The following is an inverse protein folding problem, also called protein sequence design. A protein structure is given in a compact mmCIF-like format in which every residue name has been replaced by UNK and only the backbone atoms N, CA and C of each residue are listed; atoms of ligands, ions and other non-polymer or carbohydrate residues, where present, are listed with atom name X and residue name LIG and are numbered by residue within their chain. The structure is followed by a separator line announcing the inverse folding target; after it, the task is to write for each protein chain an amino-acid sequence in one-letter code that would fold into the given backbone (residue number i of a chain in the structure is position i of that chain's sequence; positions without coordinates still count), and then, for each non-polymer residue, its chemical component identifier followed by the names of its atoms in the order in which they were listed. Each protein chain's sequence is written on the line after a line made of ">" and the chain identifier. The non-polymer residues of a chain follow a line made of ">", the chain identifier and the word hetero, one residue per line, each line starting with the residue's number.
data_IF_969156968074
#
_entry.id   IF_969156968074
#
_cell.length_a   1.000
_cell.length_b   1.000
_cell.length_c   1.000
_cell.angle_alpha   90.00
_cell.angle_beta   90.00
_cell.angle_gamma   90.00
#
_symmetry.space_group_name_H-M   'P 1'
#
loop_
_entity.id
_entity.type
_entity.pdbx_description
1 polymer ?
#
# COMPACT_ATOMS: atom_id res chain seq x y z
N UNK A 1 -25.74 -79.10 -10.87
CA UNK A 1 -25.99 -77.77 -10.03
C UNK A 1 -25.15 -77.31 -9.66
N UNK A 2 -24.46 -77.00 -9.45
CA UNK A 2 -23.82 -75.12 -9.95
C UNK A 2 -22.27 -75.21 -9.49
N UNK A 3 -21.59 -75.65 -11.19
CA UNK A 3 -19.92 -75.38 -11.16
C UNK A 3 -20.07 -75.11 -12.65
N UNK A 4 -20.79 -75.05 -13.15
CA UNK A 4 -20.31 -74.05 -14.44
C UNK A 4 -21.33 -72.95 -14.84
N UNK A 5 -20.98 -71.68 -13.95
CA UNK A 5 -21.11 -70.60 -14.38
C UNK A 5 -20.93 -69.74 -13.48
N UNK A 6 -19.52 -68.88 -13.71
CA UNK A 6 -18.72 -67.83 -13.06
C UNK A 6 -17.66 -68.27 -13.42
N UNK A 7 -16.83 -69.50 -14.42
CA UNK A 7 -16.12 -69.50 -15.06
C UNK A 7 -16.05 -67.95 -16.05
N UNK A 8 -16.68 -67.36 -16.04
CA UNK A 8 -16.68 -66.72 -16.91
C UNK A 8 -16.63 -65.06 -16.74
N UNK A 9 -15.43 -64.69 -15.05
CA UNK A 9 -15.23 -63.58 -14.53
C UNK A 9 -13.54 -63.94 -14.65
N UNK A 10 -12.81 -64.88 -15.48
CA UNK A 10 -11.68 -64.77 -15.41
C UNK A 10 -10.89 -64.52 -16.96
N UNK A 11 -11.37 -63.73 -17.36
CA UNK A 11 -11.13 -63.22 -18.56
C UNK A 11 -11.24 -61.98 -19.20
N UNK A 12 -11.76 -61.05 -18.05
CA UNK A 12 -11.09 -59.51 -18.26
C UNK A 12 -9.67 -59.30 -17.77
N UNK A 13 -8.67 -60.52 -18.30
CA UNK A 13 -7.29 -60.14 -18.21
C UNK A 13 -6.81 -59.14 -19.12
N UNK A 14 -6.38 -58.13 -18.77
CA UNK A 14 -5.16 -57.61 -19.55
C UNK A 14 -6.03 -56.25 -20.29
N UNK A 15 -6.37 -54.79 -19.76
CA UNK A 15 -5.66 -53.74 -20.50
C UNK A 15 -5.29 -52.07 -19.46
N UNK A 16 -4.83 -52.42 -17.77
CA UNK A 16 -4.80 -51.49 -17.40
C UNK A 16 -3.87 -51.07 -16.59
N UNK A 17 -2.18 -52.00 -17.23
CA UNK A 17 -0.92 -51.61 -16.98
C UNK A 17 -0.37 -50.12 -17.53
N UNK A 18 0.17 -49.26 -17.06
CA UNK A 18 1.13 -48.50 -16.83
C UNK A 18 0.25 -46.53 -17.05
N UNK A 19 -0.17 -46.64 -16.00
CA UNK A 19 0.35 -44.61 -15.78
C UNK A 19 0.77 -44.73 -13.74
N UNK A 20 1.73 -44.88 -13.80
CA UNK A 20 2.51 -44.53 -12.78
C UNK A 20 3.31 -43.51 -13.22
N UNK A 21 2.78 -41.92 -13.04
CA UNK A 21 3.83 -40.91 -12.92
C UNK A 21 3.87 -40.28 -11.80
N UNK A 22 4.18 -40.44 -10.55
CA UNK A 22 4.51 -39.53 -9.57
C UNK A 22 5.58 -38.62 -9.91
N UNK A 23 5.19 -37.11 -10.31
CA UNK A 23 5.71 -35.84 -9.64
C UNK A 23 4.84 -34.88 -9.90
N UNK A 24 4.97 -34.24 -8.36
CA UNK A 24 4.31 -33.25 -7.94
C UNK A 24 4.44 -32.07 -8.83
N UNK A 25 4.11 -31.49 -9.77
CA UNK A 25 4.03 -30.03 -10.43
C UNK A 25 3.57 -29.21 -9.55
N UNK A 26 4.50 -28.75 -8.48
CA UNK A 26 4.30 -27.81 -7.60
C UNK A 26 5.15 -26.43 -8.64
N UNK A 27 4.31 -25.55 -9.17
CA UNK A 27 4.51 -24.38 -9.48
C UNK A 27 5.89 -24.67 -9.33
N UNK A 28 7.11 -24.06 -10.53
CA UNK A 28 8.16 -23.78 -10.17
C UNK A 28 8.56 -22.18 -9.66
N UNK A 29 8.31 -22.35 -8.18
CA UNK A 29 9.15 -21.06 -7.91
C UNK A 29 10.52 -21.36 -8.24
N UNK A 30 10.62 -20.10 -9.00
CA UNK A 30 12.70 -19.80 -9.63
C UNK A 30 12.87 -19.47 -7.88
N UNK A 31 13.15 -20.14 -6.55
CA UNK A 31 13.84 -18.92 -5.82
C UNK A 31 15.28 -18.77 -6.49
N UNK A 32 16.03 -18.29 -7.04
CA UNK A 32 17.27 -17.91 -7.48
C UNK A 32 17.78 -17.81 -5.90
N UNK A 33 18.68 -18.95 -5.25
CA UNK A 33 19.73 -18.43 -4.71
C UNK A 33 20.85 -17.75 -5.17
N UNK A 34 20.86 -16.42 -5.13
CA UNK A 34 22.03 -15.98 -5.79
C UNK A 34 21.85 -15.14 -3.99
N UNK A 35 23.21 -15.45 -3.45
CA UNK A 35 23.71 -14.73 -2.58
C UNK A 35 23.55 -13.20 -2.85
N UNK A 36 22.85 -12.60 -1.29
CA UNK A 36 22.51 -11.60 -1.07
C UNK A 36 23.94 -10.58 -1.32
N UNK A 37 23.85 -9.39 -2.33
CA UNK A 37 24.37 -8.41 -2.47
C UNK A 37 23.41 -7.09 -2.01
N UNK A 38 23.33 -6.93 -0.71
CA UNK A 38 22.36 -5.91 -0.34
C UNK A 38 22.79 -4.68 -0.96
N UNK A 39 22.81 -4.53 -2.47
CA UNK A 39 22.49 -2.92 -3.21
C UNK A 39 20.89 -3.22 -3.22
N UNK A 40 20.23 -1.91 -3.44
CA UNK A 40 19.13 -1.39 -3.33
C UNK A 40 18.59 -1.89 -5.33
N UNK A 41 18.30 -2.58 -5.21
CA UNK A 41 17.50 -2.66 -7.02
C UNK A 41 16.17 -2.19 -7.15
N UNK A 42 16.51 -1.40 -7.89
CA UNK A 42 15.47 -0.51 -8.64
C UNK A 42 14.37 -1.63 -9.48
N UNK A 43 13.05 -0.81 -8.88
CA UNK A 43 12.17 -1.47 -9.40
C UNK A 43 12.03 -2.02 -10.87
N UNK A 44 11.57 -3.33 -11.14
CA UNK A 44 11.64 -3.13 -12.98
C UNK A 44 9.93 -3.65 -13.32
N UNK A 45 9.65 -3.48 -14.45
CA UNK A 45 8.72 -3.46 -15.15
C UNK A 45 8.85 -5.12 -16.28
N UNK A 46 7.95 -6.21 -15.78
CA UNK A 46 8.07 -7.09 -16.52
C UNK A 46 6.97 -7.55 -17.23
N UNK A 47 6.55 -7.50 -18.65
CA UNK A 47 5.55 -8.14 -19.51
C UNK A 47 5.83 -9.41 -19.06
N UNK A 48 4.22 -9.97 -19.01
CA UNK A 48 4.76 -11.74 -18.64
C UNK A 48 3.65 -11.94 -19.70
N UNK A 49 4.52 -12.86 -21.00
CA UNK A 49 3.51 -13.77 -21.80
C UNK A 49 2.89 -14.81 -21.58
N UNK A 50 1.43 -14.75 -21.61
CA UNK A 50 0.51 -15.66 -21.03
C UNK A 50 0.93 -17.21 -22.12
N UNK A 51 1.52 -18.05 -21.71
CA UNK A 51 2.09 -19.25 -22.60
C UNK A 51 0.45 -20.25 -23.44
N UNK A 52 -0.53 -19.46 -22.08
CA UNK A 52 -2.05 -20.19 -22.59
C UNK A 52 -2.66 -18.57 -23.71
N UNK A 53 -2.69 -18.95 -24.62
CA UNK A 53 -4.10 -17.59 -25.22
C UNK A 53 -5.77 -18.12 -24.78
N UNK A 54 -5.94 -18.13 -23.51
CA UNK A 54 -7.57 -17.99 -23.77
C UNK A 54 -7.79 -16.91 -24.63
N UNK A 55 -7.99 -16.96 -25.66
CA UNK A 55 -8.77 -16.34 -26.85
C UNK A 55 -9.56 -15.05 -26.66
N UNK A 56 -9.76 -14.80 -25.17
CA UNK A 56 -11.11 -14.32 -24.99
C UNK A 56 -10.41 -12.79 -23.78
N UNK A 57 -9.00 -12.74 -22.90
CA UNK A 57 -8.31 -11.94 -22.15
C UNK A 57 -7.42 -11.29 -23.06
N UNK A 58 -7.42 -10.42 -23.73
CA UNK A 58 -6.17 -9.96 -24.77
C UNK A 58 -6.01 -8.79 -24.27
N UNK A 59 -5.50 -9.43 -22.66
CA UNK A 59 -4.85 -8.04 -21.61
C UNK A 59 -3.38 -8.34 -21.69
N UNK A 60 -2.29 -7.72 -21.99
CA UNK A 60 -1.03 -8.16 -21.41
C UNK A 60 -1.02 -7.66 -19.75
N UNK A 61 -0.63 -8.72 -18.99
CA UNK A 61 -0.56 -8.84 -17.47
C UNK A 61 0.68 -7.49 -17.15
N UNK A 62 1.05 -6.84 -16.80
CA UNK A 62 2.13 -5.53 -16.93
C UNK A 62 2.33 -5.84 -15.17
N UNK A 63 3.40 -6.59 -14.72
CA UNK A 63 3.75 -6.52 -13.89
C UNK A 63 4.94 -5.98 -12.94
N UNK A 64 5.10 -5.05 -11.86
CA UNK A 64 5.58 -4.21 -11.67
C UNK A 64 6.65 -4.65 -9.59
N UNK A 65 7.84 -5.25 -10.63
CA UNK A 65 8.68 -6.07 -9.44
C UNK A 65 9.62 -4.89 -8.16
N UNK A 66 9.26 -5.03 -7.08
CA UNK A 66 10.17 -4.51 -6.37
C UNK A 66 11.04 -5.53 -5.46
N UNK A 67 12.14 -5.13 -5.37
CA UNK A 67 13.22 -6.00 -4.21
C UNK A 67 13.55 -5.08 -3.41
N UNK A 68 12.91 -5.72 -1.68
CA UNK A 68 13.37 -5.11 -0.70
C UNK A 68 14.51 -6.04 0.11
N UNK A 69 14.86 -5.72 1.28
CA UNK A 69 15.84 -6.08 1.77
C UNK A 69 15.67 -7.50 1.72
N UNK A 70 14.57 -8.45 1.93
CA UNK A 70 14.36 -9.51 2.88
C UNK A 70 13.19 -10.08 1.95
N UNK A 71 12.36 -9.97 1.01
CA UNK A 71 11.83 -10.07 0.62
C UNK A 71 11.42 -9.33 -1.17
N UNK A 72 10.60 -9.93 -2.09
CA UNK A 72 10.73 -9.34 -3.49
C UNK A 72 9.04 -9.77 -3.54
N UNK A 73 8.66 -7.80 -3.85
CA UNK A 73 7.01 -7.53 -3.93
C UNK A 73 6.76 -7.37 -5.10
N UNK A 74 5.99 -8.34 -5.66
CA UNK A 74 5.22 -7.96 -7.43
C UNK A 74 3.77 -7.30 -7.35
N UNK A 75 3.81 -6.25 -7.97
CA UNK A 75 2.31 -5.81 -8.17
C UNK A 75 2.03 -5.79 -9.59
N UNK A 76 0.83 -6.21 -9.60
CA UNK A 76 -0.48 -6.05 -10.80
C UNK A 76 -0.72 -5.23 -10.85
N UNK A 77 -0.26 -4.07 -12.34
CA UNK A 77 -0.68 -3.11 -12.72
C UNK A 77 -1.94 -3.06 -12.89
N UNK A 78 -2.79 -4.23 -13.76
CA UNK A 78 -4.47 -4.45 -13.70
C UNK A 78 -5.17 -4.36 -12.41
N UNK A 79 -4.97 -4.61 -11.16
CA UNK A 79 -5.42 -4.64 -10.19
C UNK A 79 -5.03 -3.39 -9.49
N UNK A 80 -4.03 -2.26 -9.95
CA UNK A 80 -3.71 -0.97 -9.26
C UNK A 80 -4.16 0.32 -10.44
N UNK A 81 -5.73 0.44 -10.63
CA UNK A 81 -5.84 1.44 -11.46
C UNK A 81 -4.99 2.31 -11.50
N UNK A 82 -4.83 3.30 -10.42
CA UNK A 82 -4.20 4.62 -10.32
C UNK A 82 -2.81 4.48 -11.04
N UNK A 83 -2.14 3.32 -10.32
CA UNK A 83 -0.34 3.13 -11.35
C UNK A 83 -0.40 2.61 -12.86
N UNK A 84 -1.43 2.45 -13.15
CA UNK A 84 -1.82 1.71 -14.31
C UNK A 84 -1.81 3.37 -15.65
N UNK A 85 -2.78 4.26 -14.71
CA UNK A 85 -2.97 4.88 -15.37
C UNK A 85 -2.14 6.49 -15.64
N UNK A 86 -1.63 6.30 -14.23
CA UNK A 86 -0.31 7.66 -14.35
C UNK A 86 0.79 6.65 -15.00
N UNK A 87 1.64 5.73 -14.94
CA UNK A 87 2.41 4.82 -16.09
C UNK A 87 2.04 4.81 -17.30
N UNK A 88 0.92 5.25 -18.19
CA UNK A 88 0.38 4.90 -19.34
C UNK A 88 0.52 6.82 -19.78
N UNK A 89 0.66 7.58 -18.57
CA UNK A 89 0.33 8.89 -18.94
C UNK A 89 1.76 9.65 -19.17
N UNK A 90 2.73 9.33 -18.55
CA UNK A 90 3.87 9.72 -18.21
C UNK A 90 4.80 9.29 -19.31
N UNK A 91 5.75 10.69 -19.98
CA UNK A 91 6.57 10.14 -21.59
C UNK A 91 7.79 9.70 -21.47
N UNK A 92 8.40 9.25 -20.37
CA UNK A 92 9.16 8.29 -19.90
C UNK A 92 8.98 7.71 -18.29
N UNK A 93 8.26 6.52 -19.03
CA UNK A 93 7.93 5.23 -17.97
C UNK A 93 8.75 4.25 -17.09
N UNK A 94 10.08 3.95 -17.72
CA UNK A 94 10.69 3.34 -17.01
C UNK A 94 11.38 4.35 -16.14
N UNK A 95 11.50 5.85 -16.52
CA UNK A 95 12.66 6.71 -15.49
C UNK A 95 11.78 6.94 -14.13
N UNK A 96 10.32 6.44 -14.33
CA UNK A 96 8.78 7.36 -13.32
C UNK A 96 9.41 6.04 -12.86
N UNK A 97 9.34 4.71 -13.54
CA UNK A 97 9.47 3.39 -12.54
C UNK A 97 10.68 3.68 -11.40
N UNK A 98 11.80 3.92 -12.07
CA UNK A 98 13.33 3.94 -11.26
C UNK A 98 13.21 4.82 -10.29
N UNK A 99 12.34 5.84 -10.62
CA UNK A 99 12.14 6.80 -9.11
C UNK A 99 10.90 6.57 -7.94
N UNK A 100 10.45 5.20 -8.33
CA UNK A 100 9.53 4.64 -7.42
C UNK A 100 10.22 3.91 -6.10
N UNK A 101 9.51 4.27 -5.13
CA UNK A 101 10.21 3.73 -3.89
C UNK A 101 8.89 2.84 -3.35
N UNK A 102 8.81 1.66 -2.66
CA UNK A 102 8.43 0.64 -1.69
C UNK A 102 8.79 0.68 -0.17
N UNK A 103 8.21 1.01 0.28
CA UNK A 103 8.37 1.00 1.54
C UNK A 103 7.08 -0.10 2.33
N UNK A 104 7.29 -1.31 3.41
CA UNK A 104 6.88 -1.87 4.01
C UNK A 104 6.09 -1.13 5.37
N UNK A 105 4.95 -1.12 5.87
CA UNK A 105 4.52 -1.30 7.05
C UNK A 105 4.58 -1.60 7.97
N UNK A 106 5.63 -1.55 9.01
CA UNK A 106 5.43 -2.51 9.97
C UNK A 106 4.03 -2.18 11.03
N UNK A 107 3.25 -3.37 10.72
CA UNK A 107 2.00 -3.74 11.34
C UNK A 107 2.47 -5.42 12.09
N UNK A 108 2.11 -4.96 13.52
CA UNK A 108 1.72 -6.60 14.09
C UNK A 108 1.13 -7.44 12.90
N UNK A 109 1.63 -9.22 13.10
CA UNK A 109 0.62 -9.96 12.28
C UNK A 109 0.30 -9.56 10.94
N UNK A 110 0.78 -8.27 9.96
CA UNK A 110 0.38 -8.12 8.98
C UNK A 110 1.47 -7.61 8.15
N UNK A 111 1.64 -8.34 6.97
CA UNK A 111 3.43 -8.53 6.18
C UNK A 111 2.82 -8.08 5.02
N UNK A 112 1.72 -7.20 4.44
CA UNK A 112 0.76 -7.09 3.31
C UNK A 112 0.37 -6.28 2.95
N UNK A 113 1.00 -4.91 3.71
CA UNK A 113 0.90 -3.59 3.65
C UNK A 113 1.95 -2.76 3.66
N UNK A 114 1.91 -1.88 2.52
CA UNK A 114 3.20 -1.00 1.81
C UNK A 114 2.64 -0.01 1.55
N UNK A 115 3.37 0.89 1.52
CA UNK A 115 3.44 2.35 1.15
C UNK A 115 4.33 2.67 -0.35
N UNK A 116 3.87 2.64 -1.28
CA UNK A 116 4.06 2.90 -2.57
C UNK A 116 4.26 4.65 -2.96
N UNK A 117 5.75 5.15 -2.57
CA UNK A 117 6.15 6.53 -3.63
C UNK A 117 5.87 6.56 -4.66
N UNK A 118 5.59 7.25 -5.63
CA UNK A 118 5.40 7.64 -6.67
C UNK A 118 5.23 9.06 -7.11
N UNK A 119 5.50 9.23 -8.78
CA UNK A 119 5.35 10.99 -8.57
C UNK A 119 6.19 11.60 -8.26
N UNK A 120 7.63 11.54 -8.12
CA UNK A 120 8.29 12.39 -7.07
C UNK A 120 8.44 13.97 -8.10
N UNK A 121 8.59 14.97 -7.37
CA UNK A 121 8.75 15.97 -7.89
C UNK A 121 9.53 16.61 -6.32
N UNK A 122 11.19 17.32 -6.68
CA UNK A 122 11.71 17.40 -6.13
C UNK A 122 11.60 16.28 -4.29
N UNK A 123 11.31 17.18 -3.49
CA UNK A 123 11.45 16.34 -2.23
C UNK A 123 9.51 15.50 -1.81
N UNK A 124 8.46 16.35 -2.85
CA UNK A 124 7.14 15.57 -3.05
C UNK A 124 6.68 14.41 -3.97
N UNK A 125 6.27 13.73 -2.97
CA UNK A 125 5.59 12.25 -3.96
C UNK A 125 4.42 12.36 -3.44
N UNK A 126 3.27 11.37 -4.32
CA UNK A 126 2.16 10.66 -4.15
C UNK A 126 2.48 9.10 -3.66
N UNK A 127 1.60 9.31 -2.76
CA UNK A 127 1.55 7.95 -2.06
C UNK A 127 0.29 6.89 -2.14
N UNK A 128 0.35 5.63 -2.51
CA UNK A 128 -0.56 5.05 -2.95
C UNK A 128 0.12 3.93 -1.30
N UNK A 129 -1.53 3.49 -0.48
CA UNK A 129 -1.18 2.61 0.40
C UNK A 129 -1.81 1.38 -0.36
N UNK A 130 -0.98 0.13 -0.28
CA UNK A 130 -1.35 -1.44 -1.01
C UNK A 130 -1.64 -2.08 0.02
N UNK A 131 -2.64 -3.22 -0.33
CA UNK A 131 -2.44 -4.51 0.52
C UNK A 131 -2.50 -5.25 -0.60
N UNK A 132 -1.82 -6.50 -0.38
CA UNK A 132 -1.45 -8.13 -1.41
C UNK A 132 -2.32 -8.62 -0.92
N UNK A 133 -3.11 -8.71 0.16
CA UNK A 133 -4.42 -10.06 0.61
C UNK A 133 -5.49 -9.31 -0.34
N UNK A 134 -5.85 -8.74 -0.17
CA UNK A 134 -7.02 -8.27 -1.10
C UNK A 134 -6.32 -7.70 -2.69
N UNK A 135 -7.27 -8.41 -3.67
CA UNK A 135 -6.98 -8.14 -5.21
C UNK A 135 -7.61 -6.52 -5.49
N UNK A 136 -6.48 -5.89 -5.76
CA UNK A 136 -6.73 -4.13 -5.73
C UNK A 136 -6.84 -3.73 -4.72
N UNK A 137 -6.39 -4.19 -3.38
CA UNK A 137 -6.58 -3.33 -2.36
C UNK A 137 -5.84 -1.90 -2.27
N UNK A 138 -6.01 -1.30 -2.73
CA UNK A 138 -4.95 0.13 -2.55
C UNK A 138 -5.98 1.11 -2.56
N UNK A 139 -5.17 2.41 -2.22
CA UNK A 139 -5.79 3.88 -1.26
C UNK A 139 -4.56 5.20 -1.40
N UNK A 140 -4.87 5.64 -2.51
CA UNK A 140 -4.54 7.06 -2.38
C UNK A 140 -3.94 7.88 -1.17
N UNK A 141 -3.15 7.65 -0.33
CA UNK A 141 -3.29 8.52 0.81
C UNK A 141 -2.88 9.72 0.71
N UNK A 142 -1.94 10.01 -0.35
CA UNK A 142 -1.11 11.49 -0.76
C UNK A 142 -0.50 11.75 -1.53
N UNK A 143 -1.20 12.81 -2.19
CA UNK A 143 -0.35 13.27 -3.87
C UNK A 143 0.36 14.71 -2.99
N UNK A 144 1.67 14.58 -4.32
CA UNK A 144 2.94 15.41 -4.05
C UNK A 144 3.04 16.13 -2.65
N UNK A 145 3.11 15.35 -1.70
CA UNK A 145 3.58 15.67 -0.43
C UNK A 145 5.06 15.16 0.06
N UNK A 146 5.33 15.40 1.35
CA UNK A 146 6.17 14.86 2.23
C UNK A 146 5.73 13.46 3.17
N UNK A 147 6.35 12.52 3.30
CA UNK A 147 5.62 11.85 4.13
C UNK A 147 6.50 12.18 5.42
N UNK A 148 5.83 12.20 6.62
CA UNK A 148 5.95 12.35 8.06
C UNK A 148 6.40 11.75 8.94
N UNK A 149 5.12 10.46 9.11
CA UNK A 149 5.32 9.38 10.11
C UNK A 149 4.22 8.31 9.51
N UNK A 150 4.07 7.22 10.30
CA UNK A 150 2.96 6.43 10.16
C UNK A 150 2.83 6.02 11.49
N UNK A 151 1.79 5.43 12.33
CA UNK A 151 1.71 4.98 13.25
C UNK A 151 0.37 3.99 13.38
N UNK A 152 0.51 3.04 13.59
CA UNK A 152 -0.82 1.81 14.04
C UNK A 152 -1.62 2.34 15.30
N UNK A 153 -2.83 1.45 15.29
CA UNK A 153 -3.82 1.88 16.69
C UNK A 153 -3.92 0.37 17.20
N UNK A 154 -4.15 0.48 18.51
CA UNK A 154 -3.50 -0.42 19.29
C UNK A 154 -3.91 -1.88 19.19
N UNK A 155 -5.30 -1.67 18.15
CA UNK A 155 -5.75 -3.24 17.84
C UNK A 155 -4.88 -3.86 16.46
N UNK A 156 -4.61 -2.84 15.89
CA UNK A 156 -3.89 -3.06 14.82
C UNK A 156 -4.77 -2.83 13.02
N UNK A 157 -5.75 -2.47 13.40
CA UNK A 157 -6.73 -2.34 12.42
C UNK A 157 -7.04 -0.97 11.53
N UNK A 158 -6.27 0.18 12.36
CA UNK A 158 -6.19 1.47 11.91
C UNK A 158 -5.07 1.72 11.32
N UNK A 159 -4.39 2.65 10.58
CA UNK A 159 -3.17 3.08 10.43
C UNK A 159 -3.59 5.00 9.88
N UNK A 160 -2.87 5.43 11.19
CA UNK A 160 -2.88 6.45 11.09
C UNK A 160 -1.52 7.29 10.44
N UNK A 161 -1.59 8.00 9.07
CA UNK A 161 -0.34 8.32 8.28
C UNK A 161 -0.38 9.73 8.26
N UNK A 162 0.75 10.57 8.32
CA UNK A 162 1.15 12.12 8.11
C UNK A 162 1.57 12.43 7.29
N UNK A 163 1.07 13.49 6.58
CA UNK A 163 1.52 14.06 5.48
C UNK A 163 2.21 15.49 5.62
N UNK A 164 3.02 16.19 5.00
CA UNK A 164 3.15 17.15 4.94
C UNK A 164 3.80 17.94 3.39
N UNK A 165 3.33 19.08 3.61
CA UNK A 165 3.72 20.22 2.49
C UNK A 165 4.32 21.90 3.37
N UNK A 166 5.51 21.74 2.39
CA UNK A 166 6.16 23.17 2.59
C UNK A 166 5.51 24.08 2.12
N UNK A 167 4.72 25.29 3.08
CA UNK A 167 4.19 26.57 1.73
C UNK A 167 5.81 27.28 1.66
N UNK A 168 5.61 27.39 0.11
CA UNK A 168 6.71 28.64 0.19
C UNK A 168 6.44 30.04 -0.40
N UNK A 169 5.51 30.24 -0.09
CA UNK A 169 4.97 30.76 -0.12
C UNK A 169 5.32 32.42 1.30
N UNK A 170 5.42 31.48 2.02
CA UNK A 170 5.70 31.91 3.87
C UNK A 170 6.91 32.18 4.00
N UNK A 171 7.28 33.08 4.59
CA UNK A 171 8.81 33.06 5.36
C UNK A 171 8.63 33.29 7.08
N UNK A 172 8.83 32.01 7.55
CA UNK A 172 9.68 31.07 7.29
C UNK A 172 8.58 29.91 6.79
N UNK A 173 9.21 29.39 6.14
CA UNK A 173 8.34 28.24 5.35
C UNK A 173 8.36 27.77 6.86
N UNK A 174 6.82 27.54 6.41
CA UNK A 174 5.93 26.58 7.20
C UNK A 174 5.10 25.71 6.68
N UNK A 175 4.84 24.43 7.52
CA UNK A 175 4.86 23.09 6.90
C UNK A 175 3.68 23.34 7.43
N UNK A 176 2.44 22.35 6.20
CA UNK A 176 1.20 22.66 6.34
C UNK A 176 1.00 21.13 6.85
N UNK A 177 -0.55 20.28 7.29
CA UNK A 177 0.11 19.18 7.46
C UNK A 177 -1.22 18.33 6.95
N UNK A 178 -1.54 17.09 6.79
CA UNK A 178 -2.71 15.91 6.32
C UNK A 178 -2.54 14.85 6.80
N UNK A 179 -4.10 15.03 7.61
CA UNK A 179 -3.99 13.21 8.60
C UNK A 179 -4.88 12.64 7.86
N UNK A 180 -4.83 11.25 7.50
CA UNK A 180 -5.13 10.18 7.02
C UNK A 180 -5.41 9.00 7.72
N UNK A 181 -6.32 8.91 8.43
CA UNK A 181 -6.54 7.02 9.03
C UNK A 181 -7.13 6.55 8.26
N UNK A 182 -6.50 4.95 7.74
CA UNK A 182 -7.34 3.80 7.09
C UNK A 182 -7.68 3.06 7.86
N UNK A 183 -8.63 2.27 7.27
CA UNK A 183 -9.40 1.15 8.09
C UNK A 183 -8.41 -0.45 7.06
N UNK A 184 -7.59 -0.67 8.05
CA UNK A 184 -7.00 -1.77 6.80
C UNK A 184 -7.56 -2.94 6.27
N UNK A 185 -8.62 -3.43 7.29
CA UNK A 185 -9.64 -4.58 6.53
C UNK A 185 -10.39 -4.17 5.26
N UNK A 186 -11.27 -2.51 5.60
CA UNK A 186 -11.64 -2.18 4.36
C UNK A 186 -10.95 -1.58 3.05
N UNK A 187 -9.73 -1.10 3.32
CA UNK A 187 -8.56 -0.49 2.88
C UNK A 187 -9.38 0.90 2.31
N UNK A 188 -10.46 1.73 3.20
CA UNK A 188 -10.86 2.93 3.32
C UNK A 188 -10.61 3.84 4.59
N UNK A 189 -10.80 5.40 4.07
CA UNK A 189 -10.35 6.44 4.51
C UNK A 189 -11.73 6.82 6.28
N UNK A 190 -11.38 6.57 7.34
CA UNK A 190 -12.41 6.86 8.17
C UNK A 190 -12.44 8.05 8.07
N UNK A 191 -13.24 9.06 9.04
CA UNK A 191 -13.78 10.18 9.43
C UNK A 191 -12.74 10.34 10.68
N UNK A 192 -12.63 12.05 11.39
CA UNK A 192 -12.31 12.03 12.45
C UNK A 192 -13.50 13.07 12.72
N UNK A 193 -14.13 13.03 13.79
CA UNK A 193 -14.78 14.04 14.50
C UNK A 193 -14.27 14.63 15.93
N UNK A 194 -14.31 15.98 15.65
CA UNK A 194 -14.05 16.66 17.09
C UNK A 194 -14.78 16.44 18.65
N UNK A 195 -14.29 16.75 19.24
CA UNK A 195 -15.49 16.71 20.40
C UNK A 195 -17.03 17.19 20.66
N UNK A 196 -17.19 18.03 19.74
CA UNK A 196 -18.30 19.11 19.03
C UNK A 196 -19.44 18.41 18.38
N UNK A 197 -18.86 17.26 17.33
CA UNK A 197 -19.59 16.28 16.51
C UNK A 197 -18.89 17.00 14.88
N UNK A 198 -18.35 17.90 15.11
CA UNK A 198 -17.58 18.29 13.33
C UNK A 198 -16.78 17.43 12.81
N UNK A 199 -16.66 17.27 12.04
CA UNK A 199 -15.70 16.64 10.92
C UNK A 199 -13.94 17.98 11.31
N UNK A 200 -12.93 16.96 11.56
CA UNK A 200 -12.00 17.71 11.49
C UNK A 200 -11.08 17.51 10.47
N UNK A 201 -11.27 18.94 9.96
CA UNK A 201 -10.98 19.21 8.28
C UNK A 201 -9.38 19.61 8.17
N UNK A 202 -8.58 18.57 8.41
CA UNK A 202 -6.84 19.32 8.46
C UNK A 202 -6.38 18.73 6.80
N UNK A 203 -6.67 19.11 5.60
CA UNK A 203 -5.85 18.97 4.36
C UNK A 203 -5.30 19.73 4.38
N UNK A 204 -4.22 19.82 5.05
CA UNK A 204 -2.82 21.08 4.33
C UNK A 204 -3.42 22.65 4.70
N UNK A 205 -4.19 22.38 6.24
CA UNK A 205 -4.42 23.78 6.38
C UNK A 205 -4.09 24.19 7.78
N UNK A 206 -2.80 23.23 8.56
CA UNK A 206 -2.58 23.49 9.86
C UNK A 206 -1.27 22.52 9.83
N UNK A 207 0.09 22.78 10.90
CA UNK A 207 0.94 21.61 11.16
C UNK A 207 0.40 21.01 12.14
N UNK A 208 0.67 19.59 12.11
CA UNK A 208 0.42 18.42 13.50
C UNK A 208 1.52 18.74 13.91
N UNK A 209 1.43 18.72 15.28
CA UNK A 209 3.08 18.96 16.28
C UNK A 209 2.89 17.68 16.41
N UNK A 210 2.08 16.49 16.62
CA UNK A 210 1.87 15.30 17.19
C UNK A 210 0.33 14.84 16.89
N UNK A 211 0.54 13.90 16.78
CA UNK A 211 -0.72 12.57 16.51
C UNK A 211 -0.45 11.53 17.28
N UNK A 212 -1.00 10.81 17.89
CA UNK A 212 -0.75 9.80 18.89
C UNK A 212 -2.54 9.04 19.29
N UNK A 213 -2.31 7.76 19.15
CA UNK A 213 -3.77 6.98 19.57
C UNK A 213 -3.59 6.71 21.21
N UNK A 214 -4.60 7.25 21.63
CA UNK A 214 -5.26 7.23 22.96
C UNK A 214 -5.58 5.82 23.28
N UNK A 215 -6.73 5.17 22.24
CA UNK A 215 -7.03 3.73 22.36
C UNK A 215 -7.56 3.34 21.00
N UNK A 216 -8.18 2.61 20.70
CA UNK A 216 -8.28 2.38 19.21
C UNK A 216 -9.60 3.12 18.79
N UNK A 217 -10.24 3.84 19.15
CA UNK A 217 -10.82 5.13 18.17
C UNK A 217 -10.86 6.51 18.57
N UNK A 218 -9.80 6.50 19.20
CA UNK A 218 -9.53 8.00 19.75
C UNK A 218 -7.91 8.62 19.72
N UNK A 219 -7.87 9.87 19.08
CA UNK A 219 -6.46 10.26 18.74
C UNK A 219 -6.22 11.65 19.84
N UNK A 220 -5.09 11.98 20.19
CA UNK A 220 -4.84 13.29 20.23
C UNK A 220 -4.09 13.80 19.95
N UNK A 221 -4.39 15.17 19.17
CA UNK A 221 -4.02 15.56 18.20
C UNK A 221 -3.19 17.17 18.54
N UNK A 222 -2.10 17.84 18.81
CA UNK A 222 -1.61 18.73 18.98
C UNK A 222 -1.30 19.65 17.78
N UNK A 223 -1.95 20.76 17.89
CA UNK A 223 -1.51 21.82 16.49
C UNK A 223 -2.03 23.30 17.33
N UNK A 224 -1.74 24.16 16.45
CA UNK A 224 -1.13 25.68 16.96
C UNK A 224 -2.48 25.98 17.55
N UNK A 225 -2.23 26.54 19.11
CA UNK A 225 -3.32 27.77 19.54
C UNK A 225 -3.79 29.11 19.14
N UNK A 226 -4.56 29.32 17.72
CA UNK A 226 -4.70 30.19 17.10
C UNK A 226 -5.71 29.80 15.96
N UNK A 227 -6.42 30.42 15.45
CA UNK A 227 -7.52 30.90 14.33
C UNK A 227 -7.10 30.96 13.06
N UNK A 228 -7.98 30.02 12.28
CA UNK A 228 -7.80 29.96 10.83
C UNK A 228 -7.49 30.73 9.84
N UNK A 229 -6.82 31.37 9.46
CA UNK A 229 -5.74 32.15 9.26
C UNK A 229 -4.36 32.09 8.96
N UNK A 230 -3.68 32.45 7.26
CA UNK A 230 -2.06 32.37 6.94
C UNK A 230 -1.83 33.44 7.83
N UNK A 231 -2.27 34.93 8.64
CA UNK A 231 -1.27 35.65 9.35
C UNK A 231 -1.19 35.47 10.91
N UNK A 232 -2.40 34.63 11.28
CA UNK A 232 -1.89 34.11 12.76
C UNK A 232 -1.42 32.98 12.71
N UNK A 233 -1.33 32.05 11.68
CA UNK A 233 -0.16 30.83 11.39
C UNK A 233 1.54 31.86 11.39
N UNK A 234 1.59 32.63 10.68
CA UNK A 234 3.25 33.29 10.67
C UNK A 234 3.17 33.85 11.98
N UNK A 235 1.90 34.34 12.36
CA UNK A 235 2.35 35.59 14.00
C UNK A 235 2.80 33.92 14.81
N UNK A 236 1.98 33.04 14.71
CA UNK A 236 2.30 31.93 15.84
C UNK A 236 3.99 31.30 15.46
N UNK A 237 4.08 31.48 14.08
CA UNK A 237 5.60 30.87 13.99
C UNK A 237 6.51 31.76 14.60
N UNK A 238 6.26 32.66 14.75
CA UNK A 238 7.33 33.77 14.99
C UNK A 238 7.30 34.54 16.81
N UNK A 239 6.26 33.32 16.79
CA UNK A 239 5.55 33.90 19.05
C UNK A 239 6.70 32.54 19.44
N UNK A 240 6.17 32.76 20.55
CA UNK A 240 6.35 31.32 21.70
C UNK A 240 5.68 29.79 21.07
N UNK A 241 5.26 30.07 20.23
CA UNK A 241 4.54 29.04 19.33
C UNK A 241 3.52 28.22 20.52
N UNK A 242 2.61 28.83 21.09
CA UNK A 242 1.75 28.27 22.05
C UNK A 242 0.64 27.40 21.07
N UNK A 243 0.27 25.82 21.91
CA UNK A 243 -0.45 24.74 21.39
C UNK A 243 -1.05 24.41 21.99
N UNK A 244 -2.38 23.73 21.26
CA UNK A 244 -3.85 22.82 21.99
C UNK A 244 -3.77 21.55 21.52
N UNK A 245 -4.18 20.80 22.62
CA UNK A 245 -4.38 19.24 21.97
C UNK A 245 -5.84 19.52 22.21
N UNK A 246 -5.90 18.49 21.23
CA UNK A 246 -7.65 18.10 20.78
C UNK A 246 -7.68 16.87 21.18
N UNK A 247 -8.50 15.85 21.15
CA UNK A 247 -9.55 14.78 21.03
C UNK A 247 -10.02 14.22 19.47
N UNK A 248 -9.32 13.28 18.86
CA UNK A 248 -10.56 13.03 17.86
C UNK A 248 -10.97 12.02 17.76
N UNK A 249 -12.02 11.18 17.55
CA UNK A 249 -12.92 10.10 17.98
C UNK A 249 -12.47 9.75 15.84
N UNK A 250 -12.66 8.70 15.78
CA UNK A 250 -12.30 7.81 14.69
C UNK A 250 -14.02 7.33 14.30
N UNK A 251 -14.23 7.56 12.84
CA UNK A 251 -15.90 6.85 12.20
C UNK A 251 -15.48 6.31 11.08
#
# INVERSE_FOLDING_TARGET
>A
MRAGLLLLIGLLFVMVVAACSDDDTQPVMVKSEEQADATEKKPVLVEKETEEKDEDSGQEEMLLEFTLPNEQVVIDLNQVTILKHYLSAVADRDAEIEDMALTRVDIPDKDTIYLLEFSCREDSCSYLLLNQQEEGGSYLAADLAMFKSASISPENDLLLLLFNRKDTGLKPEISKDKMVIIDLEQMSRQRTLMDNGEPFKNEYHWPILSASWKNNQVLTVTVPAISDTEESLKTWYQSDQPTKTIELTVE
#
